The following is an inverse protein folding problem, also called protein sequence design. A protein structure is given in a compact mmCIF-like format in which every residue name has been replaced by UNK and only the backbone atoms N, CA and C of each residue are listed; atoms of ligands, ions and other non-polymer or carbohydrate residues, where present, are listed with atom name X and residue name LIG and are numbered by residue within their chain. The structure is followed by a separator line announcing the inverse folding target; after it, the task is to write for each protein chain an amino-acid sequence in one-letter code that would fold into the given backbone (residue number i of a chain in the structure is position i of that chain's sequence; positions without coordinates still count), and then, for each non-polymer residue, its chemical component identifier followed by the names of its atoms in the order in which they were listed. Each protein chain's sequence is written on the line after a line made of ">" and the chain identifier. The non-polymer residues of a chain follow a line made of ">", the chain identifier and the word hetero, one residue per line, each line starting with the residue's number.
data_IF_743094357171
#
_entry.id   IF_743094357171
#
_cell.length_a   1.000
_cell.length_b   1.000
_cell.length_c   1.000
_cell.angle_alpha   90.00
_cell.angle_beta   90.00
_cell.angle_gamma   90.00
#
_symmetry.space_group_name_H-M   'P 1'
#
loop_
_entity.id
_entity.type
_entity.pdbx_description
1 polymer ?
#
# COMPACT_ATOMS: atom_id res chain seq x y z
N UNK A 1 30.72 -9.91 37.93
CA UNK A 1 30.93 -11.42 37.47
C UNK A 1 29.12 -11.95 37.01
N UNK A 2 28.45 -11.84 38.29
CA UNK A 2 27.09 -12.24 38.79
C UNK A 2 26.25 -11.43 37.29
N UNK A 3 26.49 -10.55 36.98
CA UNK A 3 25.79 -10.35 36.64
C UNK A 3 25.88 -10.67 35.04
N UNK A 4 27.09 -10.57 34.28
CA UNK A 4 26.82 -10.42 33.07
C UNK A 4 27.01 -12.39 32.52
N UNK A 5 27.25 -13.06 33.70
CA UNK A 5 26.66 -14.44 33.71
C UNK A 5 25.40 -14.68 33.52
N UNK A 6 24.62 -14.29 34.07
CA UNK A 6 23.44 -14.48 34.25
C UNK A 6 22.70 -14.07 32.71
N UNK A 7 23.29 -12.66 32.50
CA UNK A 7 22.92 -12.12 30.87
C UNK A 7 23.50 -13.11 30.08
N UNK A 8 24.41 -14.26 30.04
CA UNK A 8 24.77 -15.32 29.31
C UNK A 8 24.28 -15.84 29.17
N UNK A 9 23.26 -16.57 30.96
CA UNK A 9 22.88 -17.93 30.54
C UNK A 9 20.86 -17.63 29.90
N UNK A 10 20.54 -16.19 29.88
CA UNK A 10 19.45 -16.13 29.15
C UNK A 10 19.60 -16.04 28.38
N UNK A 11 20.48 -15.26 27.05
CA UNK A 11 20.90 -14.92 26.29
C UNK A 11 21.08 -16.72 25.52
N UNK A 12 21.94 -17.68 25.83
CA UNK A 12 22.36 -18.36 25.72
C UNK A 12 21.02 -19.54 25.68
N UNK A 13 20.34 -19.68 26.75
CA UNK A 13 19.03 -20.78 26.38
C UNK A 13 17.68 -19.92 25.63
N UNK A 14 17.66 -18.73 25.08
CA UNK A 14 16.65 -18.27 24.51
C UNK A 14 17.61 -19.42 23.17
N UNK A 15 18.62 -18.83 22.48
CA UNK A 15 19.41 -19.32 21.42
C UNK A 15 19.02 -20.97 21.38
N UNK A 16 19.22 -21.69 22.39
CA UNK A 16 19.10 -23.61 22.71
C UNK A 16 17.28 -23.73 22.60
N UNK A 17 17.04 -22.28 22.71
CA UNK A 17 15.34 -22.81 22.54
C UNK A 17 14.97 -22.88 21.56
N UNK A 18 15.44 -21.95 20.18
CA UNK A 18 15.34 -21.26 19.20
C UNK A 18 14.95 -22.68 18.05
N UNK A 19 13.84 -22.37 17.28
CA UNK A 19 13.70 -23.53 16.20
C UNK A 19 14.62 -22.57 15.10
N UNK A 20 13.97 -21.39 14.59
CA UNK A 20 14.77 -20.46 13.99
C UNK A 20 15.54 -19.11 14.18
N UNK A 21 16.22 -18.84 15.08
CA UNK A 21 17.04 -17.79 15.51
C UNK A 21 17.33 -16.60 14.83
N UNK A 22 17.13 -15.47 14.68
CA UNK A 22 17.23 -13.96 14.18
C UNK A 22 17.68 -12.79 15.16
N UNK A 23 19.16 -12.13 14.84
CA UNK A 23 19.74 -11.49 14.71
C UNK A 23 19.09 -10.27 14.47
N UNK A 24 18.55 -9.43 15.26
CA UNK A 24 17.90 -8.18 14.48
C UNK A 24 18.68 -7.20 15.43
N UNK A 25 19.22 -5.92 14.73
CA UNK A 25 19.50 -4.75 14.69
C UNK A 25 18.48 -3.55 14.43
N UNK A 26 17.85 -2.65 15.12
CA UNK A 26 17.25 -1.40 14.77
C UNK A 26 17.99 -0.96 13.11
N UNK A 27 17.16 -1.08 12.03
CA UNK A 27 18.26 -0.64 11.09
C UNK A 27 18.53 -1.20 9.84
N UNK A 28 18.67 -3.21 10.52
CA UNK A 28 18.90 -4.05 9.35
C UNK A 28 17.96 -4.92 9.30
N UNK A 29 18.20 -5.46 7.68
CA UNK A 29 17.09 -6.78 7.78
C UNK A 29 17.54 -8.06 8.90
N UNK A 30 16.43 -8.63 9.30
CA UNK A 30 16.61 -9.41 10.21
C UNK A 30 18.00 -10.71 9.69
N UNK A 31 18.77 -10.58 10.77
CA UNK A 31 20.42 -11.68 10.52
C UNK A 31 19.99 -13.16 10.68
N UNK A 32 19.51 -14.20 9.89
CA UNK A 32 19.44 -15.20 10.61
C UNK A 32 20.56 -16.19 11.34
N UNK A 33 20.35 -16.48 12.59
CA UNK A 33 21.70 -17.31 13.21
C UNK A 33 21.64 -18.96 13.17
N UNK A 34 22.49 -18.93 12.06
CA UNK A 34 22.69 -20.39 11.62
C UNK A 34 23.34 -21.09 12.33
N UNK A 35 22.98 -22.93 12.19
CA UNK A 35 24.29 -23.35 13.26
C UNK A 35 25.22 -23.12 12.79
N UNK A 36 26.31 -22.69 14.39
CA UNK A 36 27.87 -22.17 13.98
C UNK A 36 28.01 -20.61 13.68
N UNK A 37 27.09 -20.15 13.40
CA UNK A 37 27.14 -18.36 12.60
C UNK A 37 26.80 -17.72 13.92
N UNK A 38 27.21 -17.82 15.26
CA UNK A 38 27.24 -17.04 16.37
C UNK A 38 28.21 -17.55 17.20
N UNK A 39 29.18 -16.09 17.89
CA UNK A 39 29.53 -16.37 19.64
C UNK A 39 29.14 -15.90 20.50
N UNK A 40 28.73 -16.12 21.33
CA UNK A 40 28.33 -15.75 22.76
C UNK A 40 29.54 -15.88 23.45
N UNK A 41 30.27 -14.89 24.27
CA UNK A 41 31.67 -15.16 24.94
C UNK A 41 32.01 -13.75 25.94
N UNK A 42 32.55 -14.57 26.96
CA UNK A 42 32.88 -13.32 28.37
C UNK A 42 33.96 -12.98 27.95
N UNK A 43 34.93 -12.08 27.65
CA UNK A 43 35.98 -11.65 27.65
C UNK A 43 36.37 -9.98 28.58
N UNK A 44 36.99 -10.58 29.23
CA UNK A 44 37.84 -9.45 30.34
C UNK A 44 36.90 -8.90 30.77
N UNK A 45 35.78 -9.94 31.50
CA UNK A 45 34.01 -9.22 31.91
C UNK A 45 33.38 -8.30 31.13
N UNK A 46 33.67 -8.52 29.64
CA UNK A 46 32.38 -7.89 28.77
C UNK A 46 31.99 -9.40 28.18
N UNK A 47 30.44 -9.44 28.49
CA UNK A 47 29.62 -10.12 27.25
C UNK A 47 29.64 -9.79 26.05
N UNK A 48 29.73 -10.62 25.18
CA UNK A 48 30.16 -9.99 23.51
C UNK A 48 29.08 -10.99 22.80
N UNK A 49 28.13 -11.03 21.77
CA UNK A 49 27.62 -11.91 20.81
C UNK A 49 27.84 -11.11 19.64
N UNK A 50 28.67 -12.11 18.63
CA UNK A 50 28.73 -11.91 17.76
C UNK A 50 27.75 -12.98 16.59
N UNK A 51 27.58 -12.22 15.60
CA UNK A 51 26.30 -13.13 14.55
C UNK A 51 27.20 -12.81 13.23
N UNK A 52 27.00 -13.74 12.24
CA UNK A 52 27.71 -13.93 11.22
C UNK A 52 26.54 -14.94 9.87
N UNK A 53 26.81 -13.92 8.58
CA UNK A 53 26.21 -14.65 7.99
C UNK A 53 27.55 -14.74 6.94
N UNK A 54 27.24 -15.01 4.97
CA UNK A 54 28.13 -14.75 3.95
C UNK A 54 28.10 -13.07 3.25
N UNK A 55 27.20 -12.35 4.06
CA UNK A 55 26.98 -11.39 3.55
C UNK A 55 26.89 -10.08 4.50
N UNK A 56 27.28 -10.62 6.24
CA UNK A 56 27.14 -9.53 7.31
C UNK A 56 27.59 -10.05 8.28
N UNK A 57 27.94 -9.76 9.13
CA UNK A 57 28.82 -9.42 10.44
C UNK A 57 28.48 -8.70 11.64
N UNK A 58 27.71 -9.39 12.98
CA UNK A 58 27.18 -8.35 13.37
C UNK A 58 27.93 -8.16 15.07
N UNK A 59 28.93 -7.40 15.41
CA UNK A 59 29.39 -7.89 16.86
C UNK A 59 28.82 -6.91 17.97
N UNK A 60 28.27 -7.48 19.21
CA UNK A 60 27.84 -6.16 20.12
C UNK A 60 28.28 -7.04 21.65
N UNK A 61 28.53 -5.58 22.36
CA UNK A 61 29.09 -5.99 23.98
C UNK A 61 27.41 -5.66 24.42
N UNK A 62 26.86 -7.14 25.41
CA UNK A 62 25.30 -7.04 25.53
C UNK A 62 25.92 -6.25 27.31
N UNK A 63 24.89 -5.87 27.69
CA UNK A 63 25.26 -4.52 28.96
C UNK A 63 23.96 -5.28 29.68
N UNK A 64 22.91 -5.81 29.36
CA UNK A 64 21.47 -5.49 30.01
C UNK A 64 20.59 -5.89 29.34
N UNK A 65 19.27 -6.81 30.08
CA UNK A 65 18.10 -7.08 29.26
C UNK A 65 17.18 -6.44 29.05
N UNK A 66 16.86 -5.91 28.22
CA UNK A 66 15.49 -4.87 28.23
C UNK A 66 14.32 -5.95 28.53
N UNK A 67 14.23 -6.89 27.68
CA UNK A 67 12.86 -6.96 27.75
C UNK A 67 12.85 -8.86 27.35
N UNK A 68 11.75 -9.94 28.31
CA UNK A 68 11.80 -11.14 27.78
C UNK A 68 10.61 -11.68 27.91
N UNK A 69 10.85 -12.33 26.67
CA UNK A 69 8.96 -12.97 26.07
C UNK A 69 9.35 -14.21 25.65
N UNK A 70 8.08 -15.07 25.25
CA UNK A 70 8.42 -16.43 24.73
C UNK A 70 8.90 -15.97 22.93
N UNK A 71 9.89 -16.56 23.08
CA UNK A 71 10.13 -16.08 21.17
C UNK A 71 10.71 -14.92 20.85
N UNK A 72 11.08 -13.93 21.97
CA UNK A 72 11.95 -12.53 21.49
C UNK A 72 12.51 -11.92 22.85
N UNK A 73 13.94 -11.98 22.97
CA UNK A 73 14.56 -11.59 23.75
C UNK A 73 15.25 -10.34 23.53
N UNK A 74 14.90 -9.33 24.16
CA UNK A 74 15.93 -7.44 23.59
C UNK A 74 16.99 -6.96 24.62
N UNK A 75 17.84 -7.26 24.52
CA UNK A 75 19.24 -7.15 25.46
C UNK A 75 19.53 -5.69 24.95
N UNK A 76 20.52 -5.09 26.06
CA UNK A 76 20.43 -3.31 25.89
C UNK A 76 22.16 -3.55 25.54
N UNK A 77 22.78 -3.35 24.36
CA UNK A 77 24.21 -3.43 24.06
C UNK A 77 24.77 -1.76 23.92
N UNK A 78 26.02 -1.95 23.48
CA UNK A 78 27.13 -0.97 23.25
C UNK A 78 27.38 -0.72 21.64
N UNK A 79 27.14 0.21 21.10
CA UNK A 79 27.80 0.29 19.44
C UNK A 79 28.93 0.70 19.64
N UNK A 80 29.17 0.67 18.58
CA UNK A 80 30.94 1.51 18.30
C UNK A 80 30.45 2.80 17.74
N UNK A 81 31.14 3.67 17.94
CA UNK A 81 32.03 4.08 18.89
C UNK A 81 31.01 4.97 20.29
N UNK A 82 30.37 3.21 21.15
CA UNK A 82 30.21 3.87 22.66
C UNK A 82 28.41 4.36 22.94
N UNK A 83 28.08 3.93 21.38
CA UNK A 83 26.72 5.03 21.54
C UNK A 83 25.98 3.05 22.33
N UNK A 84 24.76 3.82 23.18
CA UNK A 84 24.08 2.71 23.58
C UNK A 84 22.76 2.19 22.44
N UNK A 85 23.19 0.98 22.16
CA UNK A 85 21.02 1.03 21.54
C UNK A 85 20.52 -0.71 21.92
N UNK A 86 19.79 -1.04 21.80
CA UNK A 86 19.23 -2.42 21.64
C UNK A 86 19.60 -3.33 20.36
N UNK A 87 19.67 -4.52 20.80
CA UNK A 87 19.78 -6.16 20.03
C UNK A 87 18.70 -6.53 20.21
N UNK A 88 18.14 -7.43 19.52
CA UNK A 88 16.49 -8.26 19.35
C UNK A 88 17.54 -9.59 19.23
N UNK A 89 17.08 -10.80 19.32
CA UNK A 89 17.16 -11.71 19.85
C UNK A 89 15.73 -12.61 19.00
N UNK A 90 14.92 -13.14 17.81
CA UNK A 90 13.96 -12.91 17.74
C UNK A 90 13.95 -14.92 17.61
N UNK A 91 12.65 -15.78 17.78
CA UNK A 91 13.18 -16.83 17.39
C UNK A 91 11.78 -17.06 16.25
N UNK A 92 11.77 -17.11 14.80
CA UNK A 92 11.11 -17.72 13.74
C UNK A 92 10.10 -18.39 13.67
N UNK A 93 10.75 -19.76 13.84
CA UNK A 93 10.79 -21.10 14.71
C UNK A 93 9.19 -21.62 15.23
N UNK A 94 9.59 -20.86 16.69
CA UNK A 94 8.40 -20.34 17.46
C UNK A 94 7.70 -20.03 16.75
N UNK A 95 6.83 -20.04 16.07
CA UNK A 95 5.59 -19.83 15.15
C UNK A 95 4.95 -20.75 14.36
N UNK A 96 3.87 -21.36 14.81
CA UNK A 96 2.76 -21.25 13.75
C UNK A 96 2.64 -20.01 13.04
N UNK A 97 2.04 -20.53 11.72
CA UNK A 97 1.72 -19.62 10.48
C UNK A 97 0.77 -18.56 11.01
N UNK A 98 0.16 -17.98 12.79
CA UNK A 98 -0.22 -17.19 13.36
C UNK A 98 0.42 -16.19 14.56
N UNK A 99 1.64 -17.03 14.25
CA UNK A 99 2.33 -15.86 15.24
C UNK A 99 2.63 -14.30 15.28
N UNK A 100 2.71 -14.09 13.75
CA UNK A 100 2.69 -12.55 13.53
C UNK A 100 4.52 -12.21 13.61
N UNK A 101 5.45 -13.01 14.51
CA UNK A 101 7.08 -12.70 14.82
C UNK A 101 7.98 -12.45 13.25
N UNK A 102 7.69 -13.08 12.42
CA UNK A 102 8.61 -12.45 10.76
C UNK A 102 7.77 -11.34 10.65
N UNK A 103 6.30 -10.85 10.43
CA UNK A 103 5.65 -9.97 10.35
C UNK A 103 6.30 -8.88 10.98
N UNK A 104 6.63 -8.57 12.23
CA UNK A 104 7.30 -7.84 13.73
C UNK A 104 8.84 -7.09 12.96
N UNK A 105 9.11 -8.65 13.07
CA UNK A 105 10.88 -8.18 12.94
C UNK A 105 10.70 -6.89 10.86
N UNK A 106 10.07 -7.90 10.15
CA UNK A 106 9.97 -6.67 8.74
C UNK A 106 9.65 -5.45 9.02
N UNK A 107 8.49 -5.26 10.07
CA UNK A 107 7.77 -3.99 10.23
C UNK A 107 9.22 -3.05 11.27
N UNK A 108 9.92 -3.60 11.72
CA UNK A 108 10.97 -2.71 12.73
C UNK A 108 12.03 -2.46 11.95
N UNK A 109 12.46 -3.33 10.58
CA UNK A 109 13.42 -3.10 9.84
C UNK A 109 13.19 -1.98 8.44
N UNK A 110 11.85 -2.02 8.25
CA UNK A 110 11.42 -0.80 7.65
C UNK A 110 11.01 0.20 8.46
N UNK A 111 11.08 0.31 9.46
CA UNK A 111 10.77 1.72 10.19
C UNK A 111 12.05 2.34 10.80
N UNK A 112 13.51 1.57 10.69
CA UNK A 112 14.42 1.81 11.28
C UNK A 112 14.90 2.22 9.45
N UNK A 113 14.87 1.83 8.44
CA UNK A 113 14.81 2.06 6.61
C UNK A 113 14.32 3.22 6.82
N UNK A 114 13.18 3.48 7.23
CA UNK A 114 12.99 5.15 7.11
C UNK A 114 13.50 5.85 8.05
N UNK A 115 13.74 5.85 9.17
CA UNK A 115 14.56 6.50 9.92
C UNK A 115 16.19 7.11 9.49
N UNK A 116 16.57 5.91 8.78
CA UNK A 116 17.71 6.36 7.80
C UNK A 116 17.81 7.12 6.81
N UNK A 117 16.39 6.92 6.19
CA UNK A 117 16.14 7.56 4.85
C UNK A 117 16.05 9.00 5.16
N UNK A 118 14.99 9.33 6.33
CA UNK A 118 14.94 10.70 6.68
C UNK A 118 16.23 11.46 7.16
N UNK A 119 17.45 11.31 7.57
CA UNK A 119 18.67 11.38 8.27
C UNK A 119 19.26 11.79 7.23
N UNK A 120 19.23 11.16 5.87
CA UNK A 120 19.76 11.39 4.58
C UNK A 120 18.91 12.82 3.50
N UNK A 121 18.06 12.53 3.25
CA UNK A 121 17.35 12.78 2.64
C UNK A 121 16.52 13.97 3.10
N UNK A 122 16.08 14.31 4.86
CA UNK A 122 15.53 15.29 4.83
C UNK A 122 16.89 16.48 6.59
N UNK A 123 17.86 16.33 5.65
CA UNK A 123 18.42 17.02 6.58
C UNK A 123 18.13 18.61 6.56
N UNK A 124 18.44 18.39 8.25
CA UNK A 124 17.67 20.02 8.52
C UNK A 124 16.36 20.24 9.00
N UNK A 125 15.56 18.95 8.81
CA UNK A 125 14.39 18.84 8.96
C UNK A 125 14.35 17.99 10.68
N UNK A 126 13.44 18.48 11.15
CA UNK A 126 13.23 17.60 12.92
C UNK A 126 12.12 16.51 12.38
N UNK A 127 12.83 15.37 12.75
CA UNK A 127 12.06 13.95 12.91
C UNK A 127 10.81 14.11 13.78
N UNK A 128 9.63 14.14 13.69
CA UNK A 128 8.74 14.16 15.01
C UNK A 128 8.11 12.83 15.42
N UNK A 129 7.82 11.91 14.13
CA UNK A 129 7.53 10.42 15.24
C UNK A 129 8.30 9.60 13.75
N UNK A 130 8.22 8.62 13.99
CA UNK A 130 7.98 7.53 13.05
C UNK A 130 7.77 5.78 13.50
N UNK A 131 6.75 5.91 13.25
CA UNK A 131 5.61 4.61 13.63
C UNK A 131 5.40 3.58 12.89
N UNK A 132 5.27 2.27 13.19
CA UNK A 132 4.68 0.97 12.22
C UNK A 132 3.47 0.24 13.06
N UNK A 133 3.01 1.38 14.01
CA UNK A 133 1.55 1.17 14.69
C UNK A 133 0.35 0.89 14.17
N UNK A 134 -0.46 0.18 14.58
CA UNK A 134 -1.81 -0.07 14.03
C UNK A 134 -2.62 0.88 15.04
N UNK A 135 -3.69 2.05 13.94
CA UNK A 135 -4.48 2.83 14.40
C UNK A 135 -5.98 2.26 13.13
N UNK A 136 -6.76 1.27 13.71
CA UNK A 136 -7.75 0.75 12.73
C UNK A 136 -8.57 1.87 12.47
N UNK A 137 -8.87 2.34 13.94
CA UNK A 137 -10.05 3.53 13.41
C UNK A 137 -9.83 4.68 12.36
N UNK A 138 -8.05 4.77 12.22
CA UNK A 138 -7.62 5.94 11.61
C UNK A 138 -7.38 4.88 9.77
N UNK A 139 -7.34 3.77 9.83
CA UNK A 139 -7.16 2.95 8.64
C UNK A 139 -5.23 3.05 8.51
N UNK A 140 -4.67 3.06 9.66
CA UNK A 140 -3.46 3.22 9.87
C UNK A 140 -3.11 1.60 9.68
N UNK A 141 -2.63 1.05 8.65
CA UNK A 141 -2.08 0.10 8.23
C UNK A 141 -0.37 -0.58 9.41
N UNK A 142 -0.40 -1.20 9.96
CA UNK A 142 0.97 -1.38 10.58
C UNK A 142 2.02 -2.15 9.57
N UNK A 143 1.35 -2.51 8.37
CA UNK A 143 2.35 -3.31 6.72
C UNK A 143 3.66 -1.84 6.85
N UNK A 144 3.02 -0.69 6.95
CA UNK A 144 3.84 0.60 6.30
C UNK A 144 4.53 1.52 7.78
N UNK A 145 5.54 1.77 7.32
CA UNK A 145 6.40 2.47 7.84
C UNK A 145 5.89 3.55 8.14
N UNK A 146 5.63 4.71 8.85
CA UNK A 146 5.23 6.07 8.78
C UNK A 146 5.90 6.96 9.71
N UNK A 147 6.08 8.16 8.89
CA UNK A 147 6.75 9.44 9.98
C UNK A 147 5.95 10.92 9.33
N UNK A 148 6.44 11.64 10.31
CA UNK A 148 6.51 12.93 10.10
C UNK A 148 7.41 13.87 10.29
N UNK A 149 7.74 14.77 9.77
CA UNK A 149 9.27 15.57 9.59
C UNK A 149 8.70 16.83 9.29
N UNK A 150 9.21 18.15 10.31
CA UNK A 150 9.13 19.53 10.25
C UNK A 150 9.83 20.41 10.32
N UNK A 151 10.07 21.45 9.12
CA UNK A 151 10.79 22.44 9.13
C UNK A 151 9.99 23.84 8.68
N UNK A 152 10.50 24.58 9.61
CA UNK A 152 10.05 26.53 9.72
C UNK A 152 8.31 26.04 9.46
N UNK A 153 7.52 25.35 10.16
CA UNK A 153 6.17 25.26 10.07
C UNK A 153 5.64 24.39 9.16
N UNK A 154 6.46 23.83 8.17
CA UNK A 154 5.73 22.56 7.06
C UNK A 154 6.18 21.72 7.33
N UNK A 155 5.04 20.87 7.34
CA UNK A 155 5.38 19.48 7.82
C UNK A 155 5.32 18.37 6.05
N UNK A 156 5.85 17.58 6.59
CA UNK A 156 5.73 16.33 5.05
C UNK A 156 5.22 14.96 5.87
N UNK A 157 4.34 14.34 5.30
CA UNK A 157 4.06 13.29 5.74
C UNK A 157 5.25 12.28 4.66
N UNK A 158 5.24 10.89 5.46
CA UNK A 158 6.58 10.16 4.32
C UNK A 158 5.73 8.55 5.06
N UNK A 159 5.74 7.77 4.00
CA UNK A 159 5.38 6.41 4.11
C UNK A 159 6.42 5.86 3.15
N UNK A 160 6.87 4.60 4.03
CA UNK A 160 7.87 3.78 3.53
C UNK A 160 6.74 2.64 2.94
N UNK A 161 6.70 1.58 2.07
CA UNK A 161 6.68 0.21 1.70
C UNK A 161 7.43 -0.80 2.33
N UNK A 162 6.64 -1.96 2.62
CA UNK A 162 7.91 -3.09 2.44
C UNK A 162 8.06 -3.69 0.91
N UNK A 163 8.95 -4.54 1.19
CA UNK A 163 9.21 -4.91 -0.60
C UNK A 163 8.25 -6.26 -0.53
N UNK A 164 6.92 -5.98 -0.52
CA UNK A 164 5.94 -7.12 -1.19
C UNK A 164 5.38 -6.35 -1.95
N UNK A 165 4.67 -7.04 -3.49
CA UNK A 165 4.38 -6.16 -4.77
C UNK A 165 2.69 -5.74 -3.92
N UNK A 166 2.01 -6.19 -3.54
CA UNK A 166 0.58 -6.10 -2.91
C UNK A 166 0.75 -4.88 -1.82
N UNK A 167 1.86 -4.75 -1.17
CA UNK A 167 2.38 -3.46 0.09
C UNK A 167 2.46 -2.41 -0.84
N UNK A 168 3.13 -2.31 -1.73
CA UNK A 168 3.73 -1.46 -2.24
C UNK A 168 2.66 -0.89 -3.43
N UNK A 169 1.72 -1.45 -4.21
CA UNK A 169 0.05 -1.13 -4.66
C UNK A 169 -0.52 -0.40 -3.78
N UNK A 170 -0.10 -0.78 -2.68
CA UNK A 170 -1.46 -0.15 -1.84
C UNK A 170 -0.72 0.88 -1.23
N UNK A 171 0.89 1.07 -1.02
CA UNK A 171 1.12 2.18 -0.61
C UNK A 171 0.49 3.83 -0.65
N UNK A 172 0.33 4.15 -1.93
CA UNK A 172 -0.33 5.46 -2.33
C UNK A 172 -1.51 6.06 -1.40
N UNK A 173 -2.51 4.92 -1.26
CA UNK A 173 -3.58 4.66 -0.46
C UNK A 173 -3.33 5.57 1.03
N UNK A 174 -2.77 4.33 1.53
CA UNK A 174 -2.13 4.68 3.06
C UNK A 174 -1.03 5.51 3.44
N UNK A 175 -0.32 6.40 2.35
CA UNK A 175 0.14 7.41 2.06
C UNK A 175 -0.83 8.44 2.41
N UNK A 176 -1.89 8.80 1.12
CA UNK A 176 -3.17 9.46 1.18
C UNK A 176 -3.91 9.65 2.58
N UNK A 177 -4.10 8.55 3.43
CA UNK A 177 -4.45 8.37 4.74
C UNK A 177 -3.99 9.11 6.03
N UNK A 178 -2.81 9.03 5.88
CA UNK A 178 -1.37 9.04 6.74
C UNK A 178 -1.38 10.70 6.68
N UNK A 179 -1.60 11.26 5.66
CA UNK A 179 -0.85 12.55 5.25
C UNK A 179 -2.67 13.44 5.70
N UNK A 180 -3.58 12.99 4.85
CA UNK A 180 -4.78 13.65 5.81
C UNK A 180 -4.88 13.68 7.22
N UNK A 181 -5.00 12.52 7.71
CA UNK A 181 -4.75 12.26 9.13
C UNK A 181 -3.77 13.33 9.78
N UNK A 182 -2.75 13.58 9.69
CA UNK A 182 -1.27 14.61 9.77
C UNK A 182 -2.15 16.17 9.79
N UNK A 183 -2.94 15.95 8.65
CA UNK A 183 -3.41 17.53 8.59
C UNK A 183 -4.39 17.96 9.34
N UNK A 184 -5.43 16.69 9.73
CA UNK A 184 -6.29 16.48 10.87
C UNK A 184 -5.71 16.94 12.15
N UNK A 185 -4.42 16.24 12.60
CA UNK A 185 -3.75 16.40 13.35
C UNK A 185 -3.32 17.63 14.20
N UNK A 186 -2.16 17.61 13.16
CA UNK A 186 -1.31 18.68 13.23
C UNK A 186 -1.93 20.43 12.41
N UNK A 187 -2.96 20.89 13.59
CA UNK A 187 -3.10 21.97 13.16
C UNK A 187 -2.81 23.36 12.99
N UNK A 188 -1.44 23.54 13.25
CA UNK A 188 -0.69 24.68 13.44
C UNK A 188 0.56 24.27 12.69
N UNK A 189 0.76 23.46 11.77
CA UNK A 189 2.15 23.20 10.48
C UNK A 189 1.22 23.16 9.20
N UNK A 190 1.27 23.39 7.99
CA UNK A 190 0.94 23.34 6.79
C UNK A 190 1.69 21.68 6.40
N UNK A 191 0.74 21.03 6.38
CA UNK A 191 1.53 19.40 5.78
C UNK A 191 1.20 19.44 4.30
N UNK A 192 2.14 19.98 3.53
CA UNK A 192 2.31 20.40 2.12
C UNK A 192 2.59 19.53 1.54
N UNK A 193 3.14 18.01 1.76
CA UNK A 193 3.16 17.01 0.90
C UNK A 193 3.21 15.48 1.59
N UNK A 194 3.12 14.70 0.23
CA UNK A 194 3.63 12.85 0.60
C UNK A 194 4.96 12.68 0.02
N UNK A 195 6.07 11.94 1.12
CA UNK A 195 7.14 11.61 0.03
C UNK A 195 6.55 9.99 0.41
N UNK A 196 6.71 8.83 -0.44
CA UNK A 196 6.57 7.27 -0.82
C UNK A 196 8.44 6.96 -0.84
N UNK A 197 8.41 6.06 0.08
CA UNK A 197 9.94 5.17 0.09
C UNK A 197 9.47 3.68 -0.32
N UNK A 198 9.50 3.34 -1.76
CA UNK A 198 8.64 2.02 -2.35
C UNK A 198 9.98 1.24 -2.53
N UNK A 199 9.55 -0.15 -2.93
CA UNK A 199 10.80 -0.78 -3.43
C UNK A 199 11.01 -0.40 -4.79
N UNK A 200 12.26 -0.63 -5.10
CA UNK A 200 12.33 -0.51 -6.85
C UNK A 200 11.95 -1.73 -7.17
N UNK A 201 11.72 -1.26 -8.92
CA UNK A 201 10.95 -2.20 -9.38
C UNK A 201 9.62 -2.12 -8.97
N UNK A 202 8.78 -2.09 -8.09
CA UNK A 202 7.75 -1.78 -7.71
C UNK A 202 7.05 -0.21 -7.03
N UNK A 203 7.31 0.76 -8.21
CA UNK A 203 6.89 2.30 -7.69
C UNK A 203 6.33 2.52 -8.68
N UNK A 204 5.57 1.53 -10.25
CA UNK A 204 5.11 2.46 -11.61
C UNK A 204 3.96 2.79 -11.50
N UNK A 205 2.95 1.92 -10.75
CA UNK A 205 1.44 1.97 -10.33
C UNK A 205 1.70 3.46 -9.50
N UNK A 206 2.33 3.45 -8.20
CA UNK A 206 1.75 4.70 -7.50
C UNK A 206 2.78 5.86 -8.18
N UNK A 207 3.57 5.98 -9.21
CA UNK A 207 3.86 7.33 -10.44
C UNK A 207 2.61 7.18 -11.21
N UNK A 208 1.91 6.53 -11.96
CA UNK A 208 1.26 6.58 -12.75
C UNK A 208 -0.42 7.05 -11.98
N UNK A 209 -0.65 6.75 -10.73
CA UNK A 209 -1.75 7.32 -9.84
C UNK A 209 -1.54 8.41 -9.50
N UNK A 210 -0.03 8.89 -9.12
CA UNK A 210 0.42 10.52 -8.79
C UNK A 210 0.22 11.14 -9.86
N UNK A 211 0.32 10.79 -11.31
CA UNK A 211 -0.02 11.75 -11.99
C UNK A 211 -1.34 12.56 -12.40
N UNK A 212 -2.21 11.92 -11.99
CA UNK A 212 -3.43 11.96 -12.00
C UNK A 212 -3.66 12.53 -10.76
N UNK A 213 -3.49 12.78 -9.80
CA UNK A 213 -4.10 12.85 -8.54
C UNK A 213 -3.21 14.48 -8.81
N UNK A 214 -4.70 15.80 -7.82
CA UNK A 214 -4.42 16.70 -7.82
C UNK A 214 -3.11 17.70 -7.69
N UNK A 215 -2.60 18.50 -8.38
CA UNK A 215 -1.30 18.30 -7.59
C UNK A 215 -1.24 20.14 -6.86
N UNK A 216 -2.51 20.51 -6.26
CA UNK A 216 -2.88 21.52 -5.21
C UNK A 216 -3.28 20.45 -4.08
N UNK A 217 -3.73 19.38 -4.33
CA UNK A 217 -4.23 18.82 -3.20
C UNK A 217 -2.56 17.99 -2.37
N UNK A 218 -1.73 17.82 -2.52
CA UNK A 218 -0.59 17.78 -2.04
C UNK A 218 0.59 17.29 -2.90
N UNK A 219 1.95 18.37 -2.36
CA UNK A 219 3.06 17.52 -2.96
C UNK A 219 3.27 15.88 -3.10
N UNK A 220 3.87 15.61 -4.53
CA UNK A 220 4.18 14.32 -4.44
C UNK A 220 5.91 13.63 -4.05
N UNK A 221 6.52 13.22 -4.39
CA UNK A 221 7.99 12.73 -4.23
C UNK A 221 7.74 11.15 -3.75
N UNK A 222 8.51 10.36 -4.31
CA UNK A 222 8.60 8.94 -4.71
C UNK A 222 9.94 9.22 -4.42
N UNK A 223 10.46 7.96 -3.49
CA UNK A 223 12.20 7.08 -3.51
C UNK A 223 12.16 5.93 -3.64
N UNK A 224 12.88 5.29 -4.32
CA UNK A 224 13.32 3.52 -4.62
C UNK A 224 14.06 3.57 -3.37
N UNK A 225 14.05 2.02 -2.74
CA UNK A 225 15.07 1.76 -1.94
C UNK A 225 15.53 0.20 -3.09
N UNK A 226 16.63 -0.44 -2.89
CA UNK A 226 17.86 -1.28 -3.14
C UNK A 226 18.47 -1.75 -1.68
N UNK A 227 18.15 -2.57 -1.43
CA UNK A 227 19.02 -3.23 0.20
C UNK A 227 18.89 -1.89 1.42
N UNK A 228 19.85 -1.82 2.05
CA UNK A 228 19.77 -1.04 3.25
C UNK A 228 20.46 0.40 2.71
N UNK A 229 20.95 0.84 1.79
CA UNK A 229 21.74 2.01 1.90
C UNK A 229 21.77 2.73 0.66
N UNK A 230 20.74 1.68 -0.18
CA UNK A 230 21.07 2.51 -2.01
C UNK A 230 19.21 3.34 -2.04
N UNK A 231 19.00 4.41 -2.04
CA UNK A 231 17.83 4.90 -2.59
C UNK A 231 17.99 5.72 -3.64
N UNK A 232 16.88 6.02 -4.39
CA UNK A 232 16.75 7.02 -5.41
C UNK A 232 15.10 7.69 -5.72
N UNK A 233 15.64 8.87 -5.86
CA UNK A 233 14.53 9.93 -6.38
C UNK A 233 13.83 9.67 -7.47
N UNK A 234 12.53 9.27 -7.86
CA UNK A 234 12.05 8.73 -9.35
C UNK A 234 11.32 10.25 -9.55
N UNK A 235 11.59 10.55 -10.99
CA UNK A 235 10.96 11.41 -11.75
C UNK A 235 9.47 10.51 -12.28
N UNK A 236 8.84 11.29 -11.13
CA UNK A 236 7.57 11.13 -11.67
C UNK A 236 6.60 11.21 -12.91
N UNK A 237 7.07 11.86 -13.60
CA UNK A 237 7.03 12.41 -14.94
C UNK A 237 7.29 11.44 -16.21
N UNK A 238 8.19 11.03 -15.81
CA UNK A 238 8.80 10.19 -16.46
C UNK A 238 8.12 8.77 -16.66
N UNK A 239 7.17 8.39 -15.96
CA UNK A 239 6.09 7.12 -15.58
C UNK A 239 4.46 7.03 -16.84
N UNK A 240 4.36 7.95 -17.39
CA UNK A 240 3.38 8.08 -18.20
C UNK A 240 2.67 7.33 -19.29
N UNK A 241 3.94 6.21 -19.69
CA UNK A 241 3.37 5.55 -20.65
C UNK A 241 2.75 3.97 -20.10
N UNK A 242 1.32 3.52 -20.57
CA UNK A 242 1.06 2.71 -19.84
C UNK A 242 1.35 1.57 -21.08
N UNK A 243 2.76 0.65 -20.12
CA UNK A 243 2.64 -0.84 -21.15
C UNK A 243 1.20 -1.40 -21.07
N UNK A 244 0.38 -1.27 -21.54
CA UNK A 244 -1.11 -1.80 -22.04
C UNK A 244 -1.76 -2.43 -23.41
N UNK A 245 -2.62 -3.87 -23.10
CA UNK A 245 -3.04 -4.04 -24.39
C UNK A 245 -4.69 -4.12 -24.12
N UNK A 246 -5.40 -4.15 -25.10
CA UNK A 246 -7.00 -4.44 -24.81
C UNK A 246 -6.94 -6.05 -26.08
N UNK A 247 -7.51 -6.72 -25.40
CA UNK A 247 -7.96 -7.72 -26.87
C UNK A 247 -8.84 -7.33 -27.70
N UNK A 248 -9.09 -8.19 -29.05
CA UNK A 248 -10.32 -7.84 -29.96
C UNK A 248 -11.22 -8.10 -29.13
N UNK A 249 -12.93 -7.39 -29.04
CA UNK A 249 -13.74 -7.33 -28.80
C UNK A 249 -14.52 -8.80 -29.03
N UNK A 250 -14.24 -9.70 -28.40
CA UNK A 250 -15.52 -11.25 -28.40
C UNK A 250 -16.64 -10.32 -27.89
N UNK A 251 -17.72 -11.03 -28.43
CA UNK A 251 -18.98 -10.96 -27.42
C UNK A 251 -18.38 -11.27 -26.35
N UNK A 252 -20.08 -10.89 -25.30
CA UNK A 252 -19.55 -10.66 -23.75
C UNK A 252 -18.75 -12.29 -23.18
N UNK A 253 -17.49 -12.03 -22.95
CA UNK A 253 -17.15 -13.48 -22.62
C UNK A 253 -17.64 -13.85 -21.70
N UNK A 254 -17.92 -15.60 -21.66
CA UNK A 254 -18.09 -16.14 -20.95
C UNK A 254 -17.31 -16.34 -19.89
N UNK A 255 -17.97 -16.15 -18.05
CA UNK A 255 -16.86 -15.90 -17.52
C UNK A 255 -16.30 -17.04 -17.10
N UNK A 256 -15.41 -16.40 -16.32
CA UNK A 256 -13.84 -17.23 -15.22
C UNK A 256 -15.02 -17.41 -14.48
N UNK A 257 -14.69 -18.15 -13.33
CA UNK A 257 -15.28 -18.47 -12.16
C UNK A 257 -14.65 -17.37 -11.61
N UNK A 258 -15.47 -16.69 -11.09
CA UNK A 258 -14.98 -15.54 -9.90
C UNK A 258 -14.53 -16.16 -8.27
N UNK A 259 -13.59 -16.01 -7.60
CA UNK A 259 -13.76 -16.17 -6.11
C UNK A 259 -14.49 -15.57 -5.23
N UNK A 260 -15.33 -14.37 -5.89
CA UNK A 260 -16.13 -13.98 -5.00
C UNK A 260 -17.69 -14.17 -5.68
N UNK A 261 -18.34 -14.94 -5.42
CA UNK A 261 -19.78 -15.17 -6.07
C UNK A 261 -20.79 -13.68 -6.29
N UNK A 262 -20.26 -12.83 -5.01
CA UNK A 262 -21.27 -12.20 -4.89
C UNK A 262 -21.22 -10.79 -5.78
N UNK A 263 -19.60 -10.36 -5.44
CA UNK A 263 -19.74 -9.46 -6.29
C UNK A 263 -19.75 -9.79 -7.94
N UNK A 264 -19.30 -10.86 -8.22
CA UNK A 264 -19.92 -11.66 -9.96
C UNK A 264 -21.85 -11.09 -9.77
N UNK A 265 -22.41 -11.75 -8.77
CA UNK A 265 -23.61 -11.38 -8.66
C UNK A 265 -24.60 -10.18 -9.14
N UNK A 266 -23.38 -9.31 -8.65
CA UNK A 266 -23.65 -7.55 -8.52
C UNK A 266 -23.58 -7.34 -10.05
N UNK A 267 -22.08 -7.72 -10.45
CA UNK A 267 -21.67 -7.14 -11.94
C UNK A 267 -23.14 -7.86 -12.51
N UNK A 268 -23.34 -9.07 -12.77
CA UNK A 268 -24.53 -9.45 -13.55
C UNK A 268 -25.24 -8.99 -13.41
N UNK A 269 -26.28 -8.50 -12.43
CA UNK A 269 -27.81 -7.80 -12.16
C UNK A 269 -27.27 -6.08 -13.12
N UNK A 270 -25.80 -5.43 -13.09
CA UNK A 270 -26.10 -4.38 -13.17
C UNK A 270 -26.02 -3.94 -14.84
N UNK A 271 -25.46 -5.26 -15.54
CA UNK A 271 -25.03 -5.43 -16.62
C UNK A 271 -26.38 -6.00 -17.61
N UNK A 272 -27.26 -6.72 -16.55
CA UNK A 272 -28.84 -7.24 -17.22
C UNK A 272 -29.41 -6.07 -17.07
N UNK A 273 -29.42 -4.85 -16.83
CA UNK A 273 -30.41 -3.36 -16.45
C UNK A 273 -29.26 -2.40 -16.07
N UNK A 274 -28.21 -1.95 -17.03
CA UNK A 274 -27.23 -0.88 -16.81
C UNK A 274 -28.12 0.35 -16.25
N UNK A 275 -29.59 0.74 -16.74
CA UNK A 275 -30.08 1.92 -16.85
C UNK A 275 -30.85 2.24 -15.31
N UNK A 276 -31.23 1.12 -14.81
CA UNK A 276 -30.94 0.92 -13.27
C UNK A 276 -30.18 1.77 -12.13
N UNK A 277 -28.80 1.31 -12.68
CA UNK A 277 -27.33 2.15 -12.04
C UNK A 277 -27.21 3.05 -12.52
N UNK A 278 -27.39 3.55 -14.20
CA UNK A 278 -27.55 5.00 -14.27
C UNK A 278 -28.57 5.10 -15.73
N UNK A 279 -29.32 5.86 -15.38
CA UNK A 279 -30.00 5.85 -16.88
C UNK A 279 -29.51 6.00 -17.91
N UNK A 280 -28.59 7.27 -18.16
CA UNK A 280 -27.82 7.48 -19.08
C UNK A 280 -26.71 6.81 -19.93
N UNK A 281 -27.05 5.30 -19.37
CA UNK A 281 -26.02 4.45 -20.12
C UNK A 281 -27.09 3.61 -21.08
N UNK A 282 -26.31 3.07 -21.94
CA UNK A 282 -26.96 2.26 -22.70
C UNK A 282 -26.89 0.49 -22.29
N UNK A 283 -28.11 0.68 -22.96
CA UNK A 283 -28.50 -0.70 -22.23
C UNK A 283 -27.86 -2.14 -23.16
N UNK A 284 -26.59 -1.79 -24.11
CA UNK A 284 -26.10 -3.19 -24.61
C UNK A 284 -25.06 -2.43 -25.60
N UNK A 285 -23.64 -2.84 -26.31
CA UNK A 285 -22.85 -3.58 -25.15
C UNK A 285 -22.40 -3.19 -23.65
N UNK A 286 -22.57 -3.90 -22.65
CA UNK A 286 -21.60 -4.09 -21.42
C UNK A 286 -20.34 -4.85 -21.67
N UNK A 287 -19.05 -4.57 -21.75
CA UNK A 287 -17.85 -5.23 -21.32
C UNK A 287 -17.93 -5.35 -20.11
N UNK A 288 -17.85 -6.51 -19.34
CA UNK A 288 -17.09 -6.76 -18.34
C UNK A 288 -15.81 -8.31 -18.52
N UNK A 289 -15.20 -8.20 -16.64
CA UNK A 289 -14.09 -8.64 -16.71
C UNK A 289 -13.11 -8.19 -18.07
N UNK A 290 -12.63 -7.45 -18.45
CA UNK A 290 -11.75 -6.92 -19.31
C UNK A 290 -10.54 -6.59 -19.55
N UNK A 291 -9.81 -7.50 -19.65
CA UNK A 291 -8.44 -7.77 -19.30
C UNK A 291 -7.56 -6.57 -19.86
N UNK A 292 -6.67 -5.84 -19.06
CA UNK A 292 -5.69 -4.83 -19.29
C UNK A 292 -4.63 -5.28 -18.53
N UNK A 293 -3.28 -5.77 -19.56
CA UNK A 293 -1.85 -6.15 -19.31
C UNK A 293 -1.36 -5.02 -18.67
N UNK A 294 -0.77 -4.60 -17.55
CA UNK A 294 0.66 -3.60 -17.61
C UNK A 294 1.60 -4.77 -17.50
N UNK A 295 2.89 -4.65 -17.62
CA UNK A 295 3.80 -5.58 -17.91
C UNK A 295 3.07 -7.25 -17.67
N UNK A 296 3.84 -7.86 -16.20
CA UNK A 296 3.43 -8.96 -15.89
C UNK A 296 2.28 -8.91 -15.04
N UNK A 297 1.53 -8.08 -14.92
CA UNK A 297 -0.20 -8.08 -13.68
C UNK A 297 -0.78 -7.73 -14.45
N UNK A 298 -2.08 -8.84 -14.25
CA UNK A 298 -3.63 -9.13 -14.53
C UNK A 298 -4.12 -7.98 -13.60
N UNK A 299 -4.49 -6.97 -14.35
CA UNK A 299 -6.00 -6.42 -13.57
C UNK A 299 -7.31 -6.42 -14.62
N UNK A 300 -8.06 -7.04 -14.04
CA UNK A 300 -9.81 -7.16 -14.62
C UNK A 300 -10.47 -5.83 -14.40
N UNK A 301 -10.92 -5.53 -15.67
CA UNK A 301 -11.96 -4.43 -14.87
C UNK A 301 -13.40 -5.12 -14.77
N UNK A 302 -14.03 -4.38 -13.77
CA UNK A 302 -15.24 -5.10 -13.50
C UNK A 302 -16.46 -4.89 -14.56
N UNK A 303 -16.79 -3.52 -15.31
CA UNK A 303 -17.09 -3.44 -16.49
C UNK A 303 -16.79 -2.22 -16.84
N UNK A 304 -16.99 -2.32 -18.16
CA UNK A 304 -17.25 -1.30 -19.53
C UNK A 304 -18.34 -0.90 -20.25
N UNK A 305 -18.87 0.27 -19.39
CA UNK A 305 -20.19 0.58 -20.78
C UNK A 305 -20.20 1.61 -21.27
N UNK A 306 -20.73 2.73 -22.01
CA UNK A 306 -20.89 3.55 -22.25
C UNK A 306 -22.36 4.39 -22.71
N UNK A 307 -22.28 6.08 -22.15
CA UNK A 307 -24.07 6.39 -22.77
C UNK A 307 -24.16 6.52 -23.66
N UNK A 308 -25.55 7.32 -24.00
CA UNK A 308 -26.46 7.44 -24.87
C UNK A 308 -25.72 8.56 -25.47
N UNK A 309 -24.57 9.32 -24.67
CA UNK A 309 -23.66 10.16 -25.59
C UNK A 309 -22.41 10.13 -25.99
N UNK A 310 -22.32 8.58 -26.81
CA UNK A 310 -21.13 8.02 -26.51
C UNK A 310 -19.73 8.03 -25.63
N UNK A 311 -20.20 8.58 -24.49
CA UNK A 311 -19.14 8.75 -23.24
C UNK A 311 -18.63 7.38 -22.60
N UNK A 312 -17.50 6.78 -22.71
CA UNK A 312 -17.61 5.81 -21.97
C UNK A 312 -17.50 6.28 -20.31
N UNK A 313 -18.31 4.57 -19.88
CA UNK A 313 -17.78 4.44 -18.56
C UNK A 313 -17.52 3.72 -17.83
N UNK A 314 -16.06 3.56 -17.00
CA UNK A 314 -15.55 2.45 -16.16
C UNK A 314 -16.64 2.18 -14.87
N UNK A 315 -16.79 1.42 -14.57
CA UNK A 315 -17.83 0.94 -13.24
C UNK A 315 -16.73 -0.07 -12.76
N UNK A 316 -16.35 0.18 -11.10
CA UNK A 316 -15.89 -0.81 -10.36
C UNK A 316 -16.70 -0.70 -9.29
N UNK A 317 -16.78 -1.95 -8.79
CA UNK A 317 -18.17 -2.52 -7.96
C UNK A 317 -16.63 -3.14 -6.61
N UNK A 318 -17.46 -2.83 -5.63
CA UNK A 318 -16.99 -3.46 -4.42
C UNK A 318 -18.31 -3.74 -3.29
N UNK A 319 -18.25 -5.04 -3.08
CA UNK A 319 -19.03 -5.70 -1.74
C UNK A 319 -19.08 -5.04 -0.65
N UNK A 320 -17.84 -4.98 -0.04
CA UNK A 320 -17.66 -4.95 0.91
C UNK A 320 -16.36 -3.66 1.28
N UNK A 321 -16.43 -3.05 2.61
CA UNK A 321 -15.52 -1.79 2.44
C UNK A 321 -14.40 -1.98 2.47
N UNK A 322 -13.72 -1.15 1.14
CA UNK A 322 -12.41 -1.17 1.15
C UNK A 322 -11.74 0.09 0.99
N UNK A 323 -10.76 0.43 1.52
CA UNK A 323 -9.61 1.85 1.64
C UNK A 323 -9.18 1.61 -0.19
N UNK A 324 -8.42 0.68 -0.68
CA UNK A 324 -8.05 0.87 -1.98
C UNK A 324 -8.92 1.03 -3.16
N UNK A 325 -10.24 0.76 -3.45
CA UNK A 325 -11.38 1.15 -4.02
C UNK A 325 -10.97 2.38 -5.14
N UNK A 326 -10.96 3.71 -4.69
CA UNK A 326 -10.67 4.31 -5.23
C UNK A 326 -9.64 4.20 -6.50
N UNK A 327 -8.39 4.39 -5.63
CA UNK A 327 -7.28 4.22 -6.43
C UNK A 327 -6.94 2.46 -7.52
N UNK A 328 -7.75 1.63 -6.93
CA UNK A 328 -7.58 0.98 -7.70
C UNK A 328 -8.45 0.92 -9.10
N UNK A 329 -9.84 1.71 -8.73
CA UNK A 329 -10.71 2.00 -10.22
C UNK A 329 -9.90 3.01 -11.10
N UNK A 330 -8.65 3.86 -10.25
CA UNK A 330 -7.97 4.58 -11.27
C UNK A 330 -7.38 4.20 -12.19
N UNK A 331 -6.71 3.08 -11.24
CA UNK A 331 -5.85 2.19 -12.55
C UNK A 331 -6.69 1.64 -13.70
N UNK A 332 -7.78 1.54 -13.97
CA UNK A 332 -8.69 1.28 -14.47
C UNK A 332 -9.38 2.30 -15.44
N UNK A 333 -9.58 3.10 -15.23
CA UNK A 333 -9.64 4.36 -15.34
C UNK A 333 -8.51 4.98 -16.63
N UNK A 334 -7.35 4.73 -15.77
CA UNK A 334 -6.05 4.99 -16.87
C UNK A 334 -5.96 4.26 -17.94
N UNK A 335 -6.30 2.90 -18.03
CA UNK A 335 -6.04 2.16 -18.94
C UNK A 335 -7.20 2.89 -19.85
N UNK A 336 -8.31 2.62 -19.67
CA UNK A 336 -9.31 2.87 -20.59
C UNK A 336 -9.25 4.16 -21.58
N UNK A 337 -9.27 5.43 -20.72
CA UNK A 337 -8.95 6.93 -20.95
C UNK A 337 -7.57 6.25 -21.65
N UNK A 338 -6.02 5.96 -21.84
CA UNK A 338 -5.19 6.03 -22.96
C UNK A 338 -5.63 5.21 -23.69
N UNK A 339 -6.46 3.74 -24.00
CA UNK A 339 -6.81 2.86 -25.15
C UNK A 339 -8.05 4.16 -25.78
N UNK A 340 -8.85 4.84 -25.37
CA UNK A 340 -9.87 5.62 -26.12
C UNK A 340 -9.32 6.95 -26.17
N UNK A 341 -8.26 7.31 -25.74
CA UNK A 341 -7.91 8.47 -26.82
C UNK A 341 -6.64 7.86 -27.94
N UNK A 342 -6.59 6.56 -28.26
CA UNK A 342 -5.75 6.42 -29.17
C UNK A 342 -6.80 5.89 -30.25
N UNK A 343 -8.60 5.54 -30.67
CA UNK A 343 -8.95 4.99 -30.68
C UNK A 343 -9.30 3.43 -31.10
N UNK A 344 -8.54 2.60 -30.18
CA UNK A 344 -8.80 1.21 -29.38
C UNK A 344 -9.73 1.00 -29.75
N UNK A 345 -10.53 0.84 -28.57
CA UNK A 345 -12.01 0.85 -28.46
C UNK A 345 -12.84 0.49 -29.62
N UNK A 346 -12.55 1.68 -30.42
CA UNK A 346 -13.60 1.28 -32.02
C UNK A 346 -13.00 0.51 -32.96
N UNK A 347 -11.49 0.33 -32.74
CA UNK A 347 -10.38 -0.27 -33.88
C UNK A 347 -10.56 -1.86 -33.21
N UNK A 348 -10.55 -1.99 -32.18
CA UNK A 348 -11.11 -3.50 -31.63
C UNK A 348 -12.56 -3.81 -31.48
N UNK A 349 -13.46 -3.46 -31.99
CA UNK A 349 -14.63 -4.08 -32.17
C UNK A 349 -15.64 -3.66 -31.20
N UNK A 350 -15.21 -2.78 -29.65
CA UNK A 350 -15.58 -2.31 -28.75
C UNK A 350 -16.88 -1.36 -29.22
N UNK A 351 -17.98 -1.42 -28.66
CA UNK A 351 -19.07 -0.28 -29.08
C UNK A 351 -19.64 -0.22 -30.07
N UNK A 352 -19.75 -1.42 -31.47
CA UNK A 352 -19.83 -1.19 -32.61
C UNK A 352 -21.64 -0.83 -32.72
N UNK A 353 -20.69 0.44 -34.08
CA UNK A 353 -21.99 1.54 -34.33
C UNK A 353 -22.58 2.23 -33.27
N UNK A 354 -21.60 2.46 -32.61
CA UNK A 354 -21.70 4.19 -31.14
C UNK A 354 -20.41 4.55 -31.61
N UNK A 355 -21.02 6.20 -32.20
CA UNK A 355 -19.88 7.08 -32.26
C UNK A 355 -19.46 7.59 -30.72
N UNK A 356 -18.03 7.32 -30.52
CA UNK A 356 -17.45 7.65 -29.35
C UNK A 356 -17.53 9.03 -28.72
N UNK A 357 -17.64 9.39 -28.04
CA UNK A 357 -17.35 10.98 -27.46
C UNK A 357 -15.91 10.95 -27.22
N UNK A 358 -15.31 11.87 -27.73
CA UNK A 358 -13.45 12.03 -27.18
C UNK A 358 -13.52 12.84 -25.87
N UNK A 359 -14.41 12.41 -25.01
CA UNK A 359 -14.54 13.27 -23.41
C UNK A 359 -13.81 12.07 -23.09
N UNK A 360 -13.01 12.33 -21.42
CA UNK A 360 -12.53 11.43 -20.56
C UNK A 360 -13.69 10.72 -20.41
N UNK A 361 -13.40 9.22 -20.03
CA UNK A 361 -14.89 8.27 -19.34
C UNK A 361 -14.88 8.94 -17.99
N UNK A 362 -16.11 8.49 -17.70
CA UNK A 362 -16.91 9.08 -15.90
C UNK A 362 -16.56 7.43 -15.62
N UNK A 363 -16.08 7.93 -14.12
CA UNK A 363 -15.36 6.35 -13.39
C UNK A 363 -16.70 7.11 -11.58
N UNK A 364 -17.70 5.20 -12.31
CA UNK A 364 -18.69 5.45 -11.65
C UNK A 364 -17.98 3.77 -10.02
N UNK A 365 -17.85 4.46 -9.12
CA UNK A 365 -17.85 3.53 -7.61
C UNK A 365 -19.02 2.72 -7.24
N UNK A 366 -19.10 1.69 -7.28
CA UNK A 366 -20.58 1.05 -7.02
C UNK A 366 -20.36 0.33 -6.41
N UNK A 367 -21.05 0.31 -4.51
CA UNK A 367 -21.03 -0.51 -3.35
C UNK A 367 -22.63 -0.76 -2.44
N UNK A 368 -22.52 -1.19 -1.76
CA UNK A 368 -24.06 -1.71 -1.47
C UNK A 368 -23.49 -0.30 -0.21
N UNK A 369 -24.68 0.65 0.18
CA UNK A 369 -25.38 1.99 0.57
C UNK A 369 -24.47 2.05 1.68
N UNK A 370 -24.02 0.91 2.57
CA UNK A 370 -23.83 0.80 3.96
C UNK A 370 -22.36 0.17 4.40
N UNK A 371 -21.80 -0.13 2.90
CA UNK A 371 -20.17 -0.97 2.73
C UNK A 371 -19.34 0.04 2.36
N UNK A 372 -19.34 1.57 2.68
CA UNK A 372 -18.62 2.16 1.83
C UNK A 372 -17.44 2.39 2.96
N UNK A 373 -15.67 2.12 2.44
CA UNK A 373 -15.07 2.31 3.72
C UNK A 373 -14.92 4.13 4.10
N UNK A 374 -14.93 4.56 5.35
CA UNK A 374 -14.69 5.89 5.38
C UNK A 374 -13.64 6.70 5.02
N UNK A 375 -12.56 5.69 4.41
CA UNK A 375 -11.59 6.91 3.74
C UNK A 375 -11.58 6.97 2.34
N UNK A 376 -12.82 6.64 1.46
CA UNK A 376 -13.30 7.05 0.33
C UNK A 376 -13.11 8.14 0.35
N UNK A 377 -13.92 9.00 0.61
CA UNK A 377 -14.13 10.95 0.22
C UNK A 377 -12.36 11.29 0.77
N UNK A 378 -12.37 10.80 1.43
CA UNK A 378 -10.68 11.64 2.02
C UNK A 378 -9.87 11.11 0.41
N UNK A 379 -9.59 10.18 -0.05
CA UNK A 379 -9.20 9.74 -1.01
C UNK A 379 -9.39 10.45 -2.23
N UNK A 380 -10.55 10.27 -3.14
CA UNK A 380 -11.12 11.28 -3.81
C UNK A 380 -11.00 12.55 -3.75
N UNK A 381 -10.53 13.08 -2.63
CA UNK A 381 -10.41 14.74 -2.69
C UNK A 381 -8.93 15.14 -3.31
N UNK A 382 -8.01 14.09 -3.30
CA UNK A 382 -6.56 13.96 -3.62
C UNK A 382 -6.76 14.02 -5.67
N UNK A 383 -7.97 13.15 -5.97
CA UNK A 383 -8.48 13.08 -7.66
C UNK A 383 -8.40 14.60 -7.90
N UNK A 384 -7.53 14.57 -9.40
CA UNK A 384 -7.32 15.26 -10.39
C UNK A 384 -9.17 15.78 -10.48
N UNK A 385 -9.26 16.95 -10.56
CA UNK A 385 -10.93 17.27 -10.61
C UNK A 385 -11.51 16.84 -12.27
N UNK A 386 -10.75 16.81 -13.39
CA UNK A 386 -11.16 16.45 -14.25
C UNK A 386 -11.57 15.17 -14.59
N UNK A 387 -10.77 14.26 -13.73
CA UNK A 387 -11.79 13.20 -13.77
C UNK A 387 -12.99 12.82 -12.91
N UNK A 388 -14.13 12.94 -13.20
CA UNK A 388 -15.59 13.05 -13.00
C UNK A 388 -16.20 11.31 -12.59
N UNK A 389 -15.79 11.37 -11.03
CA UNK A 389 -16.46 10.44 -10.13
C UNK A 389 -17.73 10.28 -9.53
N UNK A 390 -18.47 9.05 -9.78
CA UNK A 390 -19.67 8.99 -9.18
C UNK A 390 -19.34 8.29 -8.03
N UNK A 391 -20.08 8.22 -6.84
CA UNK A 391 -20.10 7.49 -5.78
C UNK A 391 -21.37 6.74 -6.21
N UNK A 392 -22.16 5.34 -5.97
CA UNK A 392 -23.24 4.89 -6.44
C UNK A 392 -23.39 3.95 -5.24
N UNK A 393 -24.42 4.54 -4.24
CA UNK A 393 -24.60 3.44 -3.11
C UNK A 393 -25.72 2.74 -3.49
N UNK A 394 -25.93 1.57 -3.27
CA UNK A 394 -27.14 0.15 -3.91
C UNK A 394 -27.76 -0.45 -2.54
N UNK A 395 -29.07 -0.16 -2.34
CA UNK A 395 -30.03 -1.58 -2.27
C UNK A 395 -29.93 -2.66 -2.59
N UNK A 396 -29.13 -3.94 -1.99
CA UNK A 396 -28.83 -4.80 -2.34
C UNK A 396 -30.54 -5.58 -1.87
N UNK A 397 -31.22 -5.87 -2.32
CA UNK A 397 -32.19 -7.07 -1.77
C UNK A 397 -31.71 -8.12 -2.61
N UNK A 398 -31.66 -9.32 -1.61
CA UNK A 398 -31.13 -10.34 -1.73
C UNK A 398 -32.38 -11.03 -2.45
N UNK A 399 -31.90 -11.65 -3.79
CA UNK A 399 -32.69 -12.64 -4.92
C UNK A 399 -34.15 -11.66 -5.77
N UNK A 400 -34.28 -10.51 -5.14
CA UNK A 400 -34.88 -9.14 -5.98
C UNK A 400 -34.51 -8.59 -6.57
N UNK A 401 -32.86 -8.07 -6.35
CA UNK A 401 -32.23 -6.96 -7.47
C UNK A 401 -31.26 -6.39 -6.76
N UNK A 402 -30.99 -5.04 -7.17
CA UNK A 402 -30.40 -4.00 -6.79
C UNK A 402 -31.34 -2.52 -7.09
N UNK A 403 -31.15 -1.41 -5.90
CA UNK A 403 -31.87 -0.39 -6.20
C UNK A 403 -30.91 0.73 -5.71
N UNK A 404 -30.44 1.97 -6.94
CA UNK A 404 -30.31 2.86 -6.61
C UNK A 404 -30.83 3.83 -5.22
N UNK A 405 -29.58 3.96 -3.74
CA UNK A 405 -30.24 4.81 -3.26
C UNK A 405 -29.57 6.33 -2.84
N UNK A 406 -28.67 6.30 -3.69
CA UNK A 406 -27.71 7.81 -3.51
C UNK A 406 -27.10 7.52 -4.80
N UNK A 407 -26.66 8.87 -5.29
CA UNK A 407 -25.67 9.32 -5.99
C UNK A 407 -24.59 10.32 -5.38
N UNK A 408 -23.55 10.11 -5.33
CA UNK A 408 -22.81 11.24 -4.93
C UNK A 408 -21.17 11.66 -5.36
N UNK A 409 -21.45 12.97 -5.97
CA UNK A 409 -20.17 13.33 -6.73
C UNK A 409 -18.62 13.24 -6.49
N UNK A 410 -17.92 12.70 -6.65
CA UNK A 410 -16.60 12.72 -5.83
C UNK A 410 -16.43 12.45 -4.86
N UNK A 411 -16.16 13.26 -3.88
CA UNK A 411 -16.10 13.82 -1.89
C UNK A 411 -16.96 14.24 -1.47
N UNK A 412 -18.32 14.34 -2.18
CA UNK A 412 -19.21 15.28 -1.58
C UNK A 412 -19.84 13.78 -0.54
N UNK A 413 -20.19 14.97 0.55
CA UNK A 413 -20.85 13.87 1.71
C UNK A 413 -22.19 13.81 1.66
N UNK A 414 -22.72 12.77 1.70
CA UNK A 414 -24.41 12.65 1.97
C UNK A 414 -25.43 13.78 2.81
N UNK A 415 -25.75 14.50 2.37
CA UNK A 415 -26.43 15.69 2.76
C UNK A 415 -27.78 15.02 3.94
#
# INVERSE_FOLDING_TARGET
>A
MHQAEQIHLAVQSFLDSCGQPVCFEPGDPPLPIRPGGYRLGVESGRLTLQVWSESRNVVRRIVGIRSQKPGRLEVDVVRFPKRQGSLLLIDLGRGGAGTGVPRLASRMALRERLRLFLQRQFTGWRIMEVSSEAALEHTLSPSYARASVVRDGCCWAVLASPDEAAAADHALTFGLIWHDYLRRRERKALVEGLCLLLPQGKHLTACLRIAWLNPNAARFVVFTYDGPDWEEQVEIAAHGNLDTEIPVAHGPPPRAASENADEAWLESRIRASPGQLDARLLPSPVYGQVPAWVGVERGVLDLLACDIGGRLAVIEIKRTADPNLPLQALDYWLRVRWHHARGDFARFGYFTGVALSPLAPRLLLVAPAFEWHSTTETILRYFDPSIEVERIGLAVEWQAGFRVLFRLPGAHAPK
#
